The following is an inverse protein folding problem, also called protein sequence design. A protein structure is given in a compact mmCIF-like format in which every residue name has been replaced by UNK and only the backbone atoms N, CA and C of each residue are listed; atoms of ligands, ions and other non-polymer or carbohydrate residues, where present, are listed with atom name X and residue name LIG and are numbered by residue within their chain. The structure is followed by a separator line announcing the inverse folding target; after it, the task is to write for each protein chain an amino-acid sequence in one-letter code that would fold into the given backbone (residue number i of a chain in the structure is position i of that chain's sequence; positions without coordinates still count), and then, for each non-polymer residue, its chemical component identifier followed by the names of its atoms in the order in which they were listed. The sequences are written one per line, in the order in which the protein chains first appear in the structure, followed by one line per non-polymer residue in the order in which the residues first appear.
data_IF_043678457259
#
_entry.id   IF_043678457259
#
_cell.length_a   1.000
_cell.length_b   1.000
_cell.length_c   1.000
_cell.angle_alpha   90.00
_cell.angle_beta   90.00
_cell.angle_gamma   90.00
#
_symmetry.space_group_name_H-M   'P 1'
#
loop_
_entity.id
_entity.type
_entity.pdbx_description
1 polymer ?
#
# COMPACT_ATOMS: atom_id res chain seq x y z
N UNK A 1 4.95 12.26 -4.58
CA UNK A 1 4.74 10.39 -4.19
C UNK A 1 4.46 10.37 -2.88
N UNK A 2 4.87 10.83 -1.54
CA UNK A 2 5.09 10.30 -0.39
C UNK A 2 3.40 10.64 0.05
N UNK A 3 2.75 11.79 0.02
CA UNK A 3 1.14 12.26 0.07
C UNK A 3 0.45 11.21 -0.63
N UNK A 4 0.72 10.97 -1.95
CA UNK A 4 -0.26 9.69 -2.87
C UNK A 4 0.01 8.43 -1.92
N UNK A 5 0.81 8.04 -1.58
CA UNK A 5 0.50 6.64 -1.01
C UNK A 5 0.33 6.97 0.42
N UNK A 6 0.47 7.82 1.26
CA UNK A 6 0.03 8.10 2.07
C UNK A 6 -1.47 8.56 2.29
N UNK A 7 -2.39 8.94 1.21
CA UNK A 7 -3.68 9.24 1.15
C UNK A 7 -4.57 8.11 0.76
N UNK A 8 -3.59 7.14 0.10
CA UNK A 8 -4.72 5.72 0.13
C UNK A 8 -5.26 5.21 1.07
N UNK A 9 -4.97 5.59 2.76
CA UNK A 9 -5.69 5.30 3.54
C UNK A 9 -7.12 5.92 4.02
N UNK A 10 -7.07 7.26 3.56
CA UNK A 10 -8.26 7.96 3.47
C UNK A 10 -8.53 7.71 2.24
N UNK A 11 -8.30 7.40 1.44
CA UNK A 11 -9.49 6.89 0.04
C UNK A 11 -9.76 5.74 0.47
N UNK A 12 -9.63 5.04 1.08
CA UNK A 12 -9.87 3.83 1.34
C UNK A 12 -10.68 4.17 2.75
N UNK A 13 -10.98 4.47 3.33
CA UNK A 13 -11.74 4.94 4.45
C UNK A 13 -13.13 5.60 4.05
N UNK A 14 -12.89 6.93 3.28
CA UNK A 14 -13.84 7.46 2.57
C UNK A 14 -14.73 6.42 1.90
N UNK A 15 -14.61 5.32 1.18
CA UNK A 15 -15.24 4.65 0.39
C UNK A 15 -15.77 3.14 1.33
N UNK A 16 -15.30 3.10 2.52
CA UNK A 16 -15.91 2.20 3.59
C UNK A 16 -16.77 2.58 4.77
N UNK A 17 -17.80 2.52 5.28
CA UNK A 17 -18.42 3.09 6.38
C UNK A 17 -18.60 1.98 7.10
N UNK A 18 -18.06 2.33 8.43
CA UNK A 18 -18.36 1.33 9.56
C UNK A 18 -17.43 0.09 10.14
N UNK A 19 -17.52 -0.10 10.95
CA UNK A 19 -16.30 -0.93 11.62
C UNK A 19 -14.89 -1.29 11.47
N UNK A 20 -13.97 -1.92 11.90
CA UNK A 20 -12.33 -2.06 11.53
C UNK A 20 -12.37 -2.67 10.25
N UNK A 21 -12.84 -2.43 9.15
CA UNK A 21 -12.35 -2.69 7.70
C UNK A 21 -10.76 -2.45 7.29
N UNK A 22 -9.84 -2.60 8.20
CA UNK A 22 -8.39 -2.41 8.28
C UNK A 22 -8.27 -0.79 7.58
N UNK A 23 -7.14 -0.94 6.46
CA UNK A 23 -6.62 -0.04 5.56
C UNK A 23 -5.30 0.15 5.07
N UNK A 24 -4.69 0.80 4.35
CA UNK A 24 -3.23 1.11 4.28
C UNK A 24 -2.31 1.98 5.38
N UNK A 25 -1.42 1.74 5.49
CA UNK A 25 -0.81 2.57 6.17
C UNK A 25 0.80 2.68 5.06
N UNK A 26 1.40 3.81 5.47
CA UNK A 26 2.37 4.37 4.31
C UNK A 26 3.79 5.42 5.17
N UNK A 27 4.73 4.38 5.53
CA UNK A 27 5.89 4.78 6.19
C UNK A 27 6.79 5.17 5.05
N UNK A 28 7.74 6.65 4.88
CA UNK A 28 8.56 6.71 4.67
C UNK A 28 9.57 6.31 5.67
N UNK A 29 10.80 5.67 4.65
CA UNK A 29 12.05 4.62 5.13
C UNK A 29 13.28 4.96 4.78
N UNK A 30 13.08 5.94 3.47
CA UNK A 30 14.72 7.25 3.00
C UNK A 30 13.81 8.32 2.02
N UNK A 31 14.67 8.67 1.83
CA UNK A 31 14.32 10.54 0.79
C UNK A 31 13.37 9.90 -0.80
N UNK A 32 13.79 8.53 -1.31
CA UNK A 32 13.12 8.15 -2.30
C UNK A 32 12.35 6.36 -1.85
N UNK A 33 12.59 6.31 -1.01
CA UNK A 33 11.56 4.74 -0.56
C UNK A 33 10.79 4.98 0.51
N UNK A 34 9.74 4.09 0.58
CA UNK A 34 8.64 3.80 1.75
C UNK A 34 8.38 2.60 2.01
N UNK A 35 7.32 2.08 2.39
CA UNK A 35 6.62 0.95 3.19
C UNK A 35 5.10 0.95 3.15
N UNK A 36 4.29 0.35 2.08
CA UNK A 36 3.06 0.19 2.86
C UNK A 36 2.23 -1.25 2.69
N UNK A 37 1.49 -0.67 4.60
CA UNK A 37 0.99 -2.07 4.81
C UNK A 37 -0.10 -1.60 4.45
N UNK A 38 -0.89 -2.95 4.24
CA UNK A 38 -2.09 -3.23 3.84
C UNK A 38 -2.49 -4.44 4.39
N UNK A 39 -3.91 -3.76 5.76
CA UNK A 39 -4.76 -4.73 6.13
C UNK A 39 -6.03 -4.43 5.59
N UNK A 40 -6.48 -5.13 4.31
CA UNK A 40 -7.66 -5.14 3.68
C UNK A 40 -8.57 -6.56 3.60
N UNK A 41 -9.23 -6.64 3.15
CA UNK A 41 -9.96 -7.97 2.85
C UNK A 41 -9.54 -8.56 1.43
N UNK A 42 -8.73 -7.92 1.09
CA UNK A 42 -8.22 -8.02 -0.69
C UNK A 42 -7.19 -8.83 -0.62
N UNK A 43 -6.94 -9.83 -1.96
CA UNK A 43 -5.75 -10.61 -1.98
C UNK A 43 -4.80 -9.77 -1.81
N UNK A 44 -3.66 -10.23 -1.64
CA UNK A 44 -2.47 -9.31 -1.82
C UNK A 44 -1.78 -8.80 -2.97
N UNK A 45 -2.19 -9.45 -4.43
CA UNK A 45 -2.51 -9.34 -5.62
C UNK A 45 -2.85 -7.68 -6.24
N UNK A 46 -4.33 -7.51 -5.45
CA UNK A 46 -4.92 -6.41 -5.55
C UNK A 46 -4.57 -5.21 -4.86
N UNK A 47 -3.95 -5.36 -3.79
CA UNK A 47 -3.59 -4.42 -2.70
C UNK A 47 -1.97 -4.05 -3.57
N UNK A 48 -1.26 -4.74 -4.32
CA UNK A 48 -0.10 -4.59 -4.87
C UNK A 48 -0.35 -3.78 -6.39
N UNK A 49 -1.18 -4.49 -6.76
CA UNK A 49 -1.95 -3.76 -7.82
C UNK A 49 -1.77 -1.55 -7.95
N UNK A 50 -2.63 -1.51 -6.82
CA UNK A 50 -3.55 -0.68 -6.12
C UNK A 50 -2.19 0.66 -5.69
N UNK A 51 -0.98 -0.03 -4.96
CA UNK A 51 0.25 0.77 -4.46
C UNK A 51 1.02 0.78 -5.94
N UNK A 52 1.09 -0.31 -6.56
CA UNK A 52 1.79 0.46 -7.87
C UNK A 52 1.23 1.36 -8.76
N UNK A 53 0.23 1.15 -8.95
CA UNK A 53 -0.40 2.12 -9.82
C UNK A 53 -0.06 3.69 -9.11
N UNK A 54 -0.72 3.48 -8.30
CA UNK A 54 -0.06 5.33 -7.47
C UNK A 54 1.00 5.43 -7.17
N UNK A 55 1.70 4.60 -7.09
CA UNK A 55 3.38 5.43 -7.68
C UNK A 55 3.67 5.39 -8.72
N UNK A 56 3.16 4.59 -9.95
CA UNK A 56 3.20 5.23 -10.68
C UNK A 56 2.83 6.50 -11.50
N UNK A 57 1.78 6.54 -11.13
CA UNK A 57 0.97 7.57 -11.25
C UNK A 57 1.75 9.08 -10.78
N UNK A 58 2.20 9.13 -9.88
CA UNK A 58 2.67 9.79 -9.00
C UNK A 58 4.45 9.66 -9.01
N UNK A 59 5.26 9.30 -9.13
CA UNK A 59 6.57 9.25 -9.59
C UNK A 59 6.70 10.12 -11.01
N UNK A 60 7.93 10.60 -11.18
CA UNK A 60 8.86 11.01 -11.64
C UNK A 60 9.97 10.78 -12.45
N UNK A 61 10.13 8.76 -12.18
CA UNK A 61 10.79 8.06 -12.69
C UNK A 61 10.41 6.71 -12.45
N UNK A 62 11.58 5.41 -12.38
CA UNK A 62 11.00 4.29 -12.31
C UNK A 62 10.38 3.63 -11.10
N UNK A 63 9.80 3.11 -10.97
CA UNK A 63 9.24 2.79 -9.62
C UNK A 63 9.23 1.28 -9.86
N UNK A 64 9.40 0.69 -8.28
CA UNK A 64 10.13 -0.60 -7.64
C UNK A 64 8.95 -0.75 -7.09
N UNK A 65 8.34 -1.78 -7.08
CA UNK A 65 7.23 -2.46 -5.77
C UNK A 65 7.57 -3.98 -5.53
N UNK A 66 8.04 -4.27 -4.24
CA UNK A 66 8.40 -5.49 -3.65
C UNK A 66 7.82 -5.78 -2.42
N UNK A 67 6.79 -6.89 -2.81
CA UNK A 67 6.21 -7.58 -1.31
C UNK A 67 7.37 -8.45 -0.52
N UNK A 68 7.68 -7.95 1.05
CA UNK A 68 8.58 -8.53 1.44
C UNK A 68 8.10 -8.81 2.78
N UNK A 69 6.45 -8.51 3.03
CA UNK A 69 5.75 -9.11 4.21
C UNK A 69 5.09 -10.50 4.28
N UNK A 70 4.42 -11.24 5.13
CA UNK A 70 3.54 -11.67 4.67
C UNK A 70 2.08 -11.50 4.00
N UNK A 71 1.57 -12.95 3.21
CA UNK A 71 0.66 -12.70 2.55
C UNK A 71 -0.44 -13.22 3.35
N UNK A 72 -1.89 -12.15 2.85
CA UNK A 72 -2.61 -13.11 3.23
C UNK A 72 -2.84 -14.61 3.12
N UNK A 73 -2.91 -15.09 2.15
CA UNK A 73 -2.76 -16.66 1.99
C UNK A 73 -1.95 -17.47 3.06
N UNK A 74 -1.84 -16.71 4.09
CA UNK A 74 -0.88 -17.52 5.08
C UNK A 74 -1.73 -17.37 6.26
N UNK A 75 -2.84 -16.57 6.20
CA UNK A 75 -3.47 -16.40 7.38
C UNK A 75 -3.32 -15.38 8.06
N UNK A 76 -1.96 -14.59 7.78
CA UNK A 76 -1.46 -13.47 8.52
C UNK A 76 -2.62 -11.58 8.57
N UNK A 77 -3.60 -12.02 7.56
CA UNK A 77 -4.54 -11.00 7.22
C UNK A 77 -4.06 -9.56 6.92
N UNK A 78 -2.34 -9.48 6.37
CA UNK A 78 -1.60 -8.36 6.09
C UNK A 78 -0.64 -8.45 4.80
N UNK A 79 -0.72 -7.70 3.77
CA UNK A 79 0.48 -7.22 3.32
C UNK A 79 1.36 -6.71 3.43
N UNK A 80 2.47 -6.64 2.99
CA UNK A 80 3.25 -5.57 2.81
C UNK A 80 4.63 -5.20 1.90
N UNK A 81 4.88 -4.11 1.38
CA UNK A 81 5.18 -3.39 0.22
C UNK A 81 6.49 -2.65 0.38
N UNK A 82 7.66 -3.01 0.03
CA UNK A 82 8.38 -1.94 0.10
C UNK A 82 8.57 -1.11 -1.04
N UNK A 83 8.38 0.01 -1.26
CA UNK A 83 8.09 1.18 -2.96
C UNK A 83 9.39 2.02 -2.60
N UNK A 84 10.18 2.02 -3.77
CA UNK A 84 11.06 2.65 -4.43
C UNK A 84 10.92 3.87 -5.56
N UNK A 85 10.89 5.12 -5.68
CA UNK A 85 10.46 5.79 -6.58
C UNK A 85 11.03 6.84 -7.64
#
# INVERSE_FOLDING_TARGET
MPAALAALDEMYRAQHWGGDAGGYEFRQTGDEDGRVECETPYPCAFDHGIVEGVAIAHADGFVYVTEIGACQNNGLGRCTYDVSW
#
